data_IF_278189551433
#
_entry.id   IF_278189551433
#
_cell.length_a   1.000
_cell.length_b   1.000
_cell.length_c   1.000
_cell.angle_alpha   90.00
_cell.angle_beta   90.00
_cell.angle_gamma   90.00
#
_symmetry.space_group_name_H-M   'P 1'
#
loop_
_entity.id
_entity.type
_entity.pdbx_description
1 polymer ?
#
# COMPACT_ATOMS: atom_id res chain seq x y z
N UNK A 1 -8.60 11.30 -1.04
CA UNK A 1 -7.23 11.65 -0.14
C UNK A 1 -7.68 12.47 0.49
N UNK A 2 -8.03 13.38 0.47
CA UNK A 2 -8.97 13.58 2.41
C UNK A 2 -9.13 13.15 3.51
N UNK A 3 -9.36 11.98 3.63
CA UNK A 3 -9.94 11.12 3.92
C UNK A 3 -8.94 10.03 4.42
N UNK A 4 -8.19 9.94 3.67
CA UNK A 4 -6.45 9.10 4.18
C UNK A 4 -5.32 10.05 5.10
N UNK A 5 -5.25 11.36 4.42
CA UNK A 5 -4.66 12.15 5.10
C UNK A 5 -4.88 12.55 6.84
N UNK A 6 -6.28 12.62 6.74
CA UNK A 6 -6.99 12.54 7.95
C UNK A 6 -6.93 11.32 9.08
N UNK A 7 -7.21 10.33 8.44
CA UNK A 7 -6.72 8.82 9.15
C UNK A 7 -5.10 9.17 9.57
N UNK A 8 -4.16 9.11 8.47
CA UNK A 8 -2.70 8.98 8.64
C UNK A 8 -2.56 10.30 9.91
N UNK A 9 -3.04 11.10 9.97
CA UNK A 9 -2.81 12.17 10.84
C UNK A 9 -3.55 12.06 11.99
N UNK A 10 -4.37 10.73 12.34
CA UNK A 10 -4.91 10.45 13.61
C UNK A 10 -4.41 8.91 14.06
N UNK A 11 -3.61 8.56 13.21
CA UNK A 11 -2.42 7.64 14.04
C UNK A 11 -2.90 5.88 13.40
N UNK A 12 -4.07 6.38 12.55
CA UNK A 12 -4.46 4.88 12.37
C UNK A 12 -3.69 4.03 10.72
N UNK A 13 -3.71 2.89 10.88
CA UNK A 13 -3.16 2.10 10.01
C UNK A 13 -4.59 2.16 9.19
N UNK A 14 -4.06 2.47 7.67
CA UNK A 14 -4.52 2.02 6.44
C UNK A 14 -4.38 0.68 5.81
N UNK A 15 -5.06 -0.33 5.29
CA UNK A 15 -4.90 -1.08 4.60
C UNK A 15 -6.23 -1.16 3.16
N UNK A 16 -5.75 -1.29 1.85
CA UNK A 16 -6.25 -1.04 0.71
C UNK A 16 -6.50 -2.51 -0.30
N UNK A 17 -7.37 -2.83 -0.79
CA UNK A 17 -7.81 -3.48 -1.39
C UNK A 17 -7.53 -3.68 -2.91
N UNK A 18 -6.51 -4.38 -3.52
CA UNK A 18 -5.90 -4.23 -5.03
C UNK A 18 -5.52 -5.29 -5.59
N UNK A 19 -5.72 -6.12 -6.60
CA UNK A 19 -5.45 -6.68 -7.35
C UNK A 19 -4.60 -6.43 -8.55
N UNK A 20 -5.44 -5.94 -9.55
CA UNK A 20 -4.63 -5.67 -10.30
C UNK A 20 -2.96 -4.89 -10.73
N UNK A 21 -2.47 -5.01 -11.56
CA UNK A 21 -1.12 -3.73 -11.70
C UNK A 21 -1.11 -2.62 -11.93
N UNK A 22 -2.27 -1.83 -12.54
CA UNK A 22 -2.62 -0.65 -12.18
C UNK A 22 -3.16 -0.29 -11.20
N UNK A 23 -3.97 -0.97 -10.41
CA UNK A 23 -4.47 -0.64 -9.22
C UNK A 23 -3.45 -0.78 -8.34
N UNK A 24 -2.44 -1.47 -8.59
CA UNK A 24 -1.67 -1.32 -7.28
C UNK A 24 -0.16 -0.59 -7.79
N UNK A 25 -0.20 -0.08 -8.65
CA UNK A 25 0.59 1.34 -8.94
C UNK A 25 -0.24 2.69 -8.36
N UNK A 26 -1.66 2.66 -8.66
CA UNK A 26 -2.12 3.80 -8.08
C UNK A 26 -2.00 4.12 -6.70
N UNK A 27 -2.52 2.58 -6.08
CA UNK A 27 -2.07 2.83 -4.61
C UNK A 27 -0.65 2.87 -3.83
N UNK A 28 0.26 2.76 -4.71
CA UNK A 28 1.55 2.86 -3.76
C UNK A 28 1.65 4.24 -4.06
N UNK A 29 1.57 4.93 -5.18
CA UNK A 29 1.50 6.43 -5.61
C UNK A 29 0.78 6.86 -4.44
N UNK A 30 -0.38 6.39 -4.04
CA UNK A 30 -1.39 7.23 -2.46
C UNK A 30 -0.32 7.41 -1.88
N UNK A 31 0.51 6.33 -1.42
CA UNK A 31 1.09 5.91 -0.13
C UNK A 31 2.14 6.56 0.02
N UNK A 32 3.10 6.17 -1.05
CA UNK A 32 4.41 7.59 -1.22
C UNK A 32 4.04 9.05 -1.54
N UNK A 33 2.78 9.80 -2.11
CA UNK A 33 2.09 10.87 -1.61
C UNK A 33 2.33 11.10 -0.42
N UNK A 34 1.31 10.49 0.60
CA UNK A 34 0.93 10.37 2.22
C UNK A 34 1.52 10.39 3.21
N UNK A 35 2.89 9.45 2.85
CA UNK A 35 3.62 8.65 3.74
C UNK A 35 5.14 10.28 3.67
N UNK A 36 4.98 10.93 2.68
CA UNK A 36 5.97 12.22 2.27
C UNK A 36 5.34 13.25 2.87
N UNK A 37 3.77 13.46 2.74
CA UNK A 37 3.39 14.58 3.19
C UNK A 37 3.08 14.02 5.01
N UNK A 38 2.72 12.99 5.48
CA UNK A 38 2.82 12.34 6.93
C UNK A 38 3.75 11.66 7.50
N UNK A 39 4.76 11.90 7.57
CA UNK A 39 5.84 10.52 7.91
C UNK A 39 5.79 10.24 8.86
N UNK A 40 5.16 8.80 9.04
CA UNK A 40 5.22 8.53 10.37
C UNK A 40 6.52 6.49 10.18
N UNK A 41 6.97 6.89 11.17
CA UNK A 41 8.00 5.26 11.47
C UNK A 41 6.78 3.91 11.85
N UNK A 42 7.01 3.13 11.08
CA UNK A 42 6.87 1.51 11.51
C UNK A 42 4.82 1.80 11.09
N UNK A 43 4.73 2.61 9.97
CA UNK A 43 2.98 2.98 9.93
C UNK A 43 2.57 1.54 9.64
N UNK A 44 2.92 0.66 9.21
CA UNK A 44 2.34 -0.55 8.62
C UNK A 44 1.30 -0.38 7.71
N UNK A 45 1.27 0.13 6.59
CA UNK A 45 0.37 0.53 5.91
C UNK A 45 0.02 -1.14 4.86
N UNK A 46 -1.14 -1.47 4.45
CA UNK A 46 -0.98 -2.82 3.59
C UNK A 46 -1.30 -2.49 2.45
N UNK A 47 -0.85 -3.26 1.14
CA UNK A 47 -1.72 -3.62 0.08
C UNK A 47 -2.65 -4.83 0.22
N UNK A 48 -3.42 -5.23 0.42
CA UNK A 48 -4.37 -6.19 0.32
C UNK A 48 -4.29 -7.22 -0.57
N UNK A 49 -4.26 -8.54 -0.98
CA UNK A 49 -3.97 -9.36 -2.30
C UNK A 49 -2.69 -8.69 -2.84
N UNK A 50 -2.33 -7.73 -3.47
CA UNK A 50 -1.09 -7.49 -4.24
C UNK A 50 -0.91 -8.62 -5.02
N UNK A 51 -1.94 -8.60 -5.61
CA UNK A 51 -1.07 -10.06 -6.72
C UNK A 51 -0.61 -9.83 -8.02
N UNK A 52 -0.86 -8.68 -8.82
CA UNK A 52 -0.16 -8.12 -9.68
C UNK A 52 0.72 -7.42 -9.99
N UNK A 53 1.88 -7.37 -9.53
CA UNK A 53 2.80 -6.36 -8.97
C UNK A 53 4.36 -6.10 -10.33
N UNK A 54 4.79 -5.10 -10.66
CA UNK A 54 5.76 -4.98 -11.33
C UNK A 54 6.70 -4.44 -10.72
N UNK A 55 7.79 -4.70 -11.13
CA UNK A 55 9.19 -4.24 -10.37
C UNK A 55 9.13 -2.82 -9.90
N UNK A 56 8.94 -2.00 -10.40
CA UNK A 56 8.92 -0.13 -9.67
C UNK A 56 7.97 -0.54 -8.93
N UNK A 57 6.77 -1.12 -8.68
CA UNK A 57 5.92 -0.94 -7.88
C UNK A 57 6.69 -1.48 -6.59
N UNK A 58 7.35 -2.95 -6.71
CA UNK A 58 7.84 -3.49 -5.22
C UNK A 58 8.75 -2.59 -4.91
N UNK A 59 10.16 -2.13 -6.02
CA UNK A 59 10.77 -1.24 -5.10
C UNK A 59 10.31 0.15 -4.54
N UNK A 60 9.22 0.48 -4.76
CA UNK A 60 8.40 1.97 -4.54
C UNK A 60 8.15 1.28 -2.92
N UNK A 61 7.39 -0.18 -3.04
CA UNK A 61 7.05 -0.57 -1.88
C UNK A 61 8.13 -1.39 -0.64
N UNK A 62 9.44 -1.50 -1.18
CA UNK A 62 10.20 -1.67 -0.10
C UNK A 62 10.81 -0.14 0.50
N UNK A 63 10.96 0.62 -0.37
CA UNK A 63 11.30 2.22 -0.11
C UNK A 63 10.56 3.26 0.95
N UNK A 64 9.19 2.72 0.96
CA UNK A 64 8.09 3.30 1.64
C UNK A 64 7.74 2.61 3.08
N UNK A 65 7.96 0.91 3.17
CA UNK A 65 8.07 0.53 3.91
C UNK A 65 6.37 -0.35 4.05
N UNK A 66 6.04 -0.41 2.90
CA UNK A 66 4.44 -0.85 2.60
C UNK A 66 4.57 -2.30 2.66
N UNK A 67 3.34 -2.77 3.47
CA UNK A 67 3.33 -4.08 3.31
C UNK A 67 2.60 -4.99 2.32
N UNK A 68 3.07 -5.80 1.93
CA UNK A 68 1.97 -6.86 1.04
C UNK A 68 1.39 -7.67 1.86
N UNK A 69 0.03 -7.50 2.02
CA UNK A 69 -0.67 -9.07 2.54
C UNK A 69 -1.32 -9.87 1.43
N UNK A 70 -0.76 -10.88 1.22
CA UNK A 70 -1.14 -11.76 0.18
C UNK A 70 -1.70 -13.23 0.56
N UNK A 71 -2.68 -13.62 -0.15
CA UNK A 71 -3.72 -14.94 0.14
C UNK A 71 -3.19 -16.01 -0.34
N UNK A 72 -2.61 -16.96 0.08
CA UNK A 72 -1.66 -18.66 -0.71
C UNK A 72 -2.94 -18.94 -1.79
N UNK A 73 -4.22 -19.51 -0.59
CA UNK A 73 -4.92 -20.14 -1.51
C UNK A 73 -5.77 -19.54 -2.85
N UNK A 74 -4.98 -18.43 -3.30
CA UNK A 74 -5.56 -18.29 -4.50
C UNK A 74 -4.50 -18.89 -5.71
N UNK A 75 -3.48 -19.32 -5.23
CA UNK A 75 -2.62 -19.85 -6.29
C UNK A 75 -3.14 -21.29 -6.72
N UNK A 76 -4.03 -22.21 -6.25
CA UNK A 76 -4.23 -22.90 -6.21
C UNK A 76 -6.22 -23.52 -5.80
N UNK A 77 -6.91 -22.82 -5.90
CA UNK A 77 -8.38 -22.99 -6.03
C UNK A 77 -9.00 -22.92 -7.50
#
# INVERSE_FOLDING_TARGET
>A
NQVYSELMNGGFQIAIHVIGDKGNRICVDLYKRLLTEFPRENHRHRVEHASMLTEDVLNDMRDFGIIASCQPPFINS
#
